data_IF_731779911338
#
_entry.id   IF_731779911338
#
_cell.length_a   1.000
_cell.length_b   1.000
_cell.length_c   1.000
_cell.angle_alpha   90.00
_cell.angle_beta   90.00
_cell.angle_gamma   90.00
#
_symmetry.space_group_name_H-M   'P 1'
#
loop_
_entity.id
_entity.type
_entity.pdbx_description
1 polymer ?
#
# COMPACT_ATOMS: atom_id res chain seq x y z
N UNK A 1 3.75 3.14 -12.78
CA UNK A 1 3.30 3.26 -11.29
C UNK A 1 4.56 3.25 -10.92
N UNK A 2 4.93 4.12 -9.31
CA UNK A 2 6.08 3.89 -8.37
C UNK A 2 5.46 2.78 -7.46
N UNK A 3 6.01 1.77 -7.13
CA UNK A 3 5.23 1.21 -5.91
C UNK A 3 5.60 1.79 -4.30
N UNK A 4 4.65 1.90 -3.67
CA UNK A 4 4.68 2.60 -2.27
C UNK A 4 5.98 2.06 -1.23
N UNK A 5 6.63 1.15 -1.70
CA UNK A 5 7.62 0.54 -1.04
C UNK A 5 8.57 1.22 -1.27
N UNK A 6 9.03 1.46 -2.72
CA UNK A 6 10.42 2.44 -3.19
C UNK A 6 10.22 3.74 -2.22
N UNK A 7 8.96 4.33 -2.90
CA UNK A 7 8.81 5.86 -2.33
C UNK A 7 9.30 5.97 -0.38
N UNK A 8 9.01 4.73 0.14
CA UNK A 8 8.88 4.83 1.48
C UNK A 8 10.18 4.38 1.80
N UNK A 9 11.17 3.48 1.17
CA UNK A 9 12.79 3.20 1.27
C UNK A 9 13.20 4.61 1.12
N UNK A 10 13.06 5.66 0.04
CA UNK A 10 14.35 6.36 -0.12
C UNK A 10 13.36 7.51 1.10
N UNK A 11 12.97 7.72 1.23
CA UNK A 11 12.43 8.88 2.71
C UNK A 11 12.99 8.30 3.88
N UNK A 12 13.19 6.66 4.28
CA UNK A 12 13.97 6.31 5.14
C UNK A 12 15.65 6.33 5.03
N UNK A 13 16.05 5.96 3.85
CA UNK A 13 17.32 5.57 3.47
C UNK A 13 18.03 7.36 3.47
N UNK A 14 17.23 7.85 2.65
CA UNK A 14 18.13 9.22 2.45
C UNK A 14 17.73 10.21 3.00
N UNK A 15 16.31 10.57 3.75
CA UNK A 15 15.81 11.26 4.70
C UNK A 15 15.95 11.39 6.40
N UNK A 16 16.04 9.96 6.72
CA UNK A 16 15.36 9.69 8.06
C UNK A 16 13.83 9.75 7.93
N UNK A 17 13.12 10.26 7.66
CA UNK A 17 11.71 10.06 7.61
C UNK A 17 11.11 9.32 7.72
N UNK A 18 10.36 8.44 9.05
CA UNK A 18 9.93 7.02 8.90
C UNK A 18 8.94 7.01 8.15
N UNK A 19 8.81 6.94 7.11
CA UNK A 19 7.55 6.00 6.52
C UNK A 19 7.14 4.37 6.65
N UNK A 20 6.24 4.10 6.44
CA UNK A 20 5.74 2.93 6.78
C UNK A 20 4.73 2.73 5.10
N UNK A 21 5.26 2.08 4.54
CA UNK A 21 4.45 1.65 3.43
C UNK A 21 3.25 1.00 3.82
N UNK A 22 1.82 0.82 3.34
CA UNK A 22 1.11 0.21 3.15
C UNK A 22 0.74 0.26 4.54
N UNK A 23 0.08 1.15 5.22
CA UNK A 23 -0.51 1.62 6.37
C UNK A 23 -2.03 0.45 5.61
N UNK A 24 -2.13 -0.44 6.28
CA UNK A 24 -3.93 -1.42 6.36
C UNK A 24 -5.23 -0.06 6.97
N UNK A 25 -4.29 0.75 7.70
CA UNK A 25 -5.38 1.76 7.54
C UNK A 25 -6.07 2.61 6.98
N UNK A 26 -5.56 2.51 5.46
CA UNK A 26 -5.80 2.83 4.34
C UNK A 26 -6.24 2.11 3.40
N UNK A 27 -6.80 0.61 3.66
CA UNK A 27 -6.68 0.00 2.82
C UNK A 27 -8.32 -0.19 2.43
N UNK A 28 -9.51 0.87 3.03
CA UNK A 28 -10.18 0.77 2.65
C UNK A 28 -10.80 2.16 1.66
N UNK A 29 -9.50 3.28 1.91
CA UNK A 29 -9.61 4.29 1.15
C UNK A 29 -9.01 3.51 -0.42
N UNK A 30 -7.60 2.65 -0.43
CA UNK A 30 -7.50 2.16 -1.35
C UNK A 30 -8.20 1.49 -2.54
N UNK A 31 -9.26 0.75 -1.65
CA UNK A 31 -10.37 -0.08 -2.12
C UNK A 31 -11.56 1.38 -2.86
N UNK A 32 -11.51 1.96 -2.13
CA UNK A 32 -12.52 3.70 -2.66
C UNK A 32 -11.90 3.66 -3.59
N UNK A 33 -10.90 3.97 -3.75
CA UNK A 33 -10.17 4.83 -5.36
C UNK A 33 -9.86 3.84 -6.15
N UNK A 34 -9.56 2.67 -6.33
CA UNK A 34 -9.43 1.74 -6.86
C UNK A 34 -10.46 0.86 -7.53
N UNK A 35 -11.82 0.72 -7.28
CA UNK A 35 -12.76 0.37 -6.96
C UNK A 35 -12.70 -1.45 -6.89
N UNK A 36 -11.74 -1.48 -6.00
CA UNK A 36 -11.97 -2.90 -5.54
C UNK A 36 -13.00 -3.35 -4.40
N UNK A 37 -13.85 -4.17 -4.81
CA UNK A 37 -15.14 -4.40 -3.86
C UNK A 37 -14.38 -5.71 -2.77
N UNK A 38 -14.51 -6.09 -2.01
CA UNK A 38 -14.39 -6.36 -1.11
C UNK A 38 -13.56 -8.06 -1.10
N UNK A 39 -14.38 -8.12 -1.93
CA UNK A 39 -14.53 -9.60 -2.64
C UNK A 39 -13.25 -10.07 -3.46
N UNK A 40 -12.86 -8.70 -4.36
CA UNK A 40 -11.41 -8.49 -4.63
C UNK A 40 -10.63 -8.38 -4.28
N UNK A 41 -10.45 -7.33 -2.96
CA UNK A 41 -9.50 -7.33 -2.18
C UNK A 41 -8.89 -8.91 -1.46
N UNK A 42 -10.15 -9.39 -1.09
CA UNK A 42 -9.23 -10.72 -0.70
C UNK A 42 -8.90 -11.43 -1.48
N UNK A 43 -9.35 -11.90 -2.72
CA UNK A 43 -8.11 -12.81 -3.76
C UNK A 43 -7.05 -11.99 -3.97
N UNK A 44 -6.96 -10.30 -4.20
CA UNK A 44 -5.49 -10.07 -4.09
C UNK A 44 -4.61 -9.77 -2.94
N UNK A 45 -5.21 -10.13 -1.70
CA UNK A 45 -4.52 -10.67 -0.54
C UNK A 45 -4.19 -11.72 -0.30
N UNK A 46 -4.77 -13.13 -0.95
CA UNK A 46 -4.60 -14.41 -1.32
C UNK A 46 -3.42 -14.46 -2.44
N UNK A 47 -3.53 -13.98 -3.13
CA UNK A 47 -2.75 -13.55 -4.73
C UNK A 47 -1.07 -13.07 -3.92
N UNK A 48 -0.79 -12.49 -2.99
CA UNK A 48 0.16 -11.63 -2.89
C UNK A 48 0.90 -12.56 -1.25
N UNK A 49 -0.02 -13.07 -0.30
CA UNK A 49 0.72 -13.97 0.56
C UNK A 49 1.43 -15.02 0.42
#
# INVERSE_FOLDING_TARGET
>A
YLHYNFVAAVLNDLFGIQARGGCACAGPYAETILGLSAENATKFEEAVG
#
